data_IF_276310159227
#
_entry.id   IF_276310159227
#
_cell.length_a   1.000
_cell.length_b   1.000
_cell.length_c   1.000
_cell.angle_alpha   90.00
_cell.angle_beta   90.00
_cell.angle_gamma   90.00
#
_symmetry.space_group_name_H-M   'P 1'
#
loop_
_entity.id
_entity.type
_entity.pdbx_description
1 polymer ?
#
# COMPACT_ATOMS: atom_id res chain seq x y z
N UNK A 1 9.59 -8.63 28.37
CA UNK A 1 9.10 -9.00 28.67
C UNK A 1 8.87 -8.89 27.10
N UNK A 2 8.71 -9.48 26.33
CA UNK A 2 8.59 -9.36 24.69
C UNK A 2 6.99 -8.91 23.78
N UNK A 3 7.71 -7.76 23.84
CA UNK A 3 6.05 -7.37 22.62
C UNK A 3 6.03 -7.63 21.27
N UNK A 4 5.03 -9.07 21.73
CA UNK A 4 4.06 -9.36 20.16
C UNK A 4 3.64 -8.06 19.43
N UNK A 5 4.37 -7.79 19.09
CA UNK A 5 3.77 -7.00 17.45
C UNK A 5 2.80 -8.35 16.79
N UNK A 6 1.48 -7.94 17.36
CA UNK A 6 0.09 -8.60 16.79
C UNK A 6 0.17 -7.82 15.36
N UNK A 7 0.99 -8.36 14.30
CA UNK A 7 0.95 -7.22 12.79
C UNK A 7 -0.66 -8.37 12.55
N UNK A 8 -1.24 -6.81 13.23
CA UNK A 8 -3.04 -7.24 12.77
C UNK A 8 -2.86 -7.68 10.77
N UNK A 9 -3.22 -8.41 10.25
CA UNK A 9 -2.86 -8.82 8.75
C UNK A 9 -4.31 -8.58 8.60
N UNK A 10 -4.76 -6.96 8.17
CA UNK A 10 -6.04 -6.71 7.99
C UNK A 10 -6.12 -7.07 6.23
N UNK A 11 -6.62 -8.19 6.15
CA UNK A 11 -6.44 -8.66 4.12
C UNK A 11 -6.88 -7.32 3.54
N UNK A 12 -6.11 -7.18 2.15
CA UNK A 12 -6.61 -6.23 1.85
C UNK A 12 -7.82 -6.70 1.06
N UNK A 13 -9.16 -5.51 1.41
CA UNK A 13 -10.16 -5.65 0.81
C UNK A 13 -10.36 -5.92 -0.42
N UNK A 14 -11.38 -6.45 -1.20
CA UNK A 14 -11.72 -6.03 -2.01
C UNK A 14 -11.52 -4.46 -3.33
N UNK A 15 -12.08 -3.60 -2.33
CA UNK A 15 -12.07 -1.98 -2.62
C UNK A 15 -10.70 -1.66 -2.62
N UNK A 16 -10.15 -2.25 -1.39
CA UNK A 16 -8.56 -1.67 -1.83
C UNK A 16 -8.10 -2.09 -2.85
N UNK A 17 -7.68 -3.74 -3.11
CA UNK A 17 -7.07 -4.20 -4.28
C UNK A 17 -7.81 -3.73 -5.45
N UNK A 18 -8.93 -3.62 -5.26
CA UNK A 18 -9.26 -2.70 -7.03
C UNK A 18 -8.97 -1.49 -7.27
N UNK A 19 -8.49 -0.70 -5.81
CA UNK A 19 -7.38 1.26 -5.78
C UNK A 19 -6.30 0.76 -6.57
N UNK A 20 -5.62 -0.40 -5.72
CA UNK A 20 -4.30 -0.96 -6.64
C UNK A 20 -4.23 -1.34 -7.76
N UNK A 21 -5.74 -1.53 -8.65
CA UNK A 21 -5.44 -2.41 -9.26
C UNK A 21 -5.48 -1.27 -10.65
N UNK A 22 -6.22 -0.40 -10.38
CA UNK A 22 -6.15 0.91 -10.81
C UNK A 22 -5.28 1.65 -11.34
N UNK A 23 -4.59 2.11 -10.20
CA UNK A 23 -3.53 2.49 -10.14
C UNK A 23 -2.36 2.19 -10.77
N UNK A 24 -2.23 0.92 -10.81
CA UNK A 24 -1.34 -0.11 -11.54
C UNK A 24 -1.41 0.08 -13.05
N UNK A 25 -2.56 -0.06 -13.51
CA UNK A 25 -3.53 0.55 -15.06
C UNK A 25 -3.01 1.24 -15.21
N UNK A 26 -3.14 2.84 -14.79
CA UNK A 26 -2.86 3.94 -15.27
C UNK A 26 -1.47 4.07 -15.20
N UNK A 27 -0.72 3.43 -14.09
CA UNK A 27 0.60 3.89 -14.89
C UNK A 27 1.16 2.96 -15.39
N UNK A 28 0.76 1.53 -16.02
CA UNK A 28 1.35 0.65 -16.89
C UNK A 28 1.34 1.61 -18.05
N UNK A 29 0.19 2.31 -18.52
CA UNK A 29 -0.84 3.24 -19.53
C UNK A 29 0.57 4.40 -19.88
N UNK A 30 0.93 5.11 -18.43
CA UNK A 30 1.50 6.77 -18.42
C UNK A 30 2.89 6.26 -18.59
N UNK A 31 3.29 4.88 -18.64
CA UNK A 31 5.12 4.53 -18.95
C UNK A 31 4.85 4.05 -20.24
N UNK A 32 3.80 3.29 -20.98
CA UNK A 32 3.42 2.77 -21.97
C UNK A 32 4.20 1.19 -21.74
N UNK A 33 4.18 0.87 -20.53
CA UNK A 33 4.83 -0.64 -20.46
C UNK A 33 3.57 -1.76 -20.32
N UNK A 34 4.73 -2.89 -21.21
CA UNK A 34 3.77 -4.24 -21.22
C UNK A 34 3.00 -4.56 -20.03
N UNK A 35 2.28 -5.08 -19.68
CA UNK A 35 1.95 -5.66 -18.35
C UNK A 35 2.89 -7.30 -18.00
N UNK A 36 3.64 -7.52 -19.14
CA UNK A 36 4.26 -9.01 -19.02
C UNK A 36 5.80 -8.38 -19.01
N UNK A 37 5.98 -7.13 -18.62
CA UNK A 37 7.30 -7.08 -18.51
C UNK A 37 7.93 -7.19 -16.82
N UNK A 38 9.34 -6.83 -16.76
CA UNK A 38 9.69 -7.31 -15.10
C UNK A 38 9.70 -5.78 -14.76
N UNK A 39 9.59 -4.48 -15.28
CA UNK A 39 9.08 -3.10 -14.79
C UNK A 39 7.61 -3.40 -14.23
N UNK A 40 6.81 -4.09 -15.30
CA UNK A 40 5.88 -3.78 -14.85
C UNK A 40 5.28 -4.72 -13.20
N UNK A 41 6.39 -5.96 -13.24
CA UNK A 41 6.03 -6.19 -12.08
C UNK A 41 6.62 -5.79 -10.44
N UNK A 42 7.94 -4.90 -11.34
CA UNK A 42 8.53 -4.36 -10.27
C UNK A 42 7.56 -2.86 -9.66
N UNK A 43 6.44 -2.36 -10.61
CA UNK A 43 5.40 -1.37 -10.25
C UNK A 43 4.03 -2.08 -9.43
N UNK A 44 3.81 -2.93 -9.92
CA UNK A 44 2.77 -3.91 -8.53
C UNK A 44 3.73 -4.32 -7.54
N UNK A 45 4.48 -4.81 -7.07
CA UNK A 45 5.66 -4.81 -5.83
C UNK A 45 5.04 -3.56 -5.13
N UNK A 46 6.27 -2.57 -5.71
CA UNK A 46 6.04 -0.98 -5.26
C UNK A 46 4.33 -0.73 -4.76
N UNK A 47 3.40 -0.76 -5.49
CA UNK A 47 2.25 -0.61 -5.09
C UNK A 47 1.71 -1.14 -4.30
N UNK A 48 2.09 -2.46 -4.12
CA UNK A 48 1.20 -3.54 -2.84
C UNK A 48 1.79 -2.97 -1.61
N UNK A 49 3.24 -2.50 -1.73
CA UNK A 49 4.03 -1.95 -0.37
C UNK A 49 3.93 -0.95 0.22
N UNK A 50 3.66 0.14 -1.01
CA UNK A 50 3.16 1.57 -0.84
C UNK A 50 2.08 1.27 -0.02
N UNK A 51 0.97 0.50 0.09
CA UNK A 51 -0.34 0.77 0.53
C UNK A 51 0.24 0.62 2.23
N UNK A 52 -0.98 1.44 3.10
CA UNK A 52 -0.63 1.87 4.17
C UNK A 52 -0.76 0.29 5.62
N UNK A 53 -1.48 -0.72 4.47
CA UNK A 53 -1.57 -2.26 4.91
C UNK A 53 -0.26 -2.74 5.11
N UNK A 54 0.86 -2.90 4.15
CA UNK A 54 1.66 -3.65 4.48
C UNK A 54 2.96 -2.92 4.73
N UNK A 55 2.45 -1.57 5.39
CA UNK A 55 3.74 -1.28 6.58
C UNK A 55 2.67 -0.52 7.69
N UNK A 56 3.31 -1.10 8.51
CA UNK A 56 2.31 -0.77 9.65
C UNK A 56 3.36 0.40 10.60
N UNK A 57 4.08 0.88 10.37
CA UNK A 57 4.86 2.02 10.49
C UNK A 57 4.55 3.66 10.32
N UNK A 58 3.56 3.30 8.94
CA UNK A 58 2.99 4.67 8.43
C UNK A 58 1.50 4.83 8.79
N UNK A 59 0.94 3.17 8.99
CA UNK A 59 -0.90 3.53 9.65
C UNK A 59 -0.53 4.73 10.96
N UNK A 60 0.36 4.42 11.79
CA UNK A 60 0.69 4.93 12.98
C UNK A 60 1.08 6.49 13.24
N UNK A 61 1.58 6.53 11.96
CA UNK A 61 2.09 8.15 11.77
C UNK A 61 0.96 9.08 11.35
N UNK A 62 0.09 8.71 10.74
CA UNK A 62 -0.86 9.22 9.89
C UNK A 62 -1.89 9.37 10.96
N UNK A 63 -2.33 8.31 12.01
CA UNK A 63 -2.88 8.37 13.36
C UNK A 63 -2.20 9.62 14.59
N UNK A 64 -1.12 9.79 14.46
CA UNK A 64 -0.43 10.49 15.20
C UNK A 64 -0.28 12.08 15.01
N UNK A 65 -0.72 12.16 13.97
CA UNK A 65 -0.87 13.20 12.56
C UNK A 65 -1.80 14.14 12.98
N UNK A 66 -3.01 13.16 13.28
CA UNK A 66 -4.09 13.81 13.08
C UNK A 66 -4.65 13.93 14.58
N UNK A 67 -3.97 12.89 15.50
CA UNK A 67 -4.23 13.63 17.39
C UNK A 67 -3.96 14.61 17.59
N UNK A 68 -2.39 14.93 16.73
CA UNK A 68 -2.20 16.38 17.09
C UNK A 68 -2.78 17.81 16.77
N UNK A 69 -3.44 17.78 15.86
CA UNK A 69 -4.06 18.46 15.07
C UNK A 69 -5.42 18.86 16.14
N UNK A 70 -5.58 17.82 16.79
CA UNK A 70 -7.25 18.02 17.69
C UNK A 70 -6.64 18.56 19.21
N UNK A 71 -5.60 19.05 19.60
CA UNK A 71 -5.41 19.76 20.70
C UNK A 71 -4.92 21.19 20.72
#
# INVERSE_FOLDING_TARGET
>A
MNSAQTLSFDPIGPDEFEKIGRAFKDELQRRALSRKSDEAEALAAKLINASPITNPERRERDKRASSRLSA
#
